data_IF_754969854226
#
_entry.id   IF_754969854226
#
_cell.length_a   1.000
_cell.length_b   1.000
_cell.length_c   1.000
_cell.angle_alpha   90.00
_cell.angle_beta   90.00
_cell.angle_gamma   90.00
#
_symmetry.space_group_name_H-M   'P 1'
#
loop_
_entity.id
_entity.type
_entity.pdbx_description
1 polymer ?
#
# COMPACT_ATOMS: atom_id res chain seq x y z
N UNK A 1 -4.55 24.69 -66.69
CA UNK A 1 -4.26 24.15 -65.20
C UNK A 1 -2.82 25.22 -64.69
N UNK A 2 -2.00 25.36 -65.54
CA UNK A 2 -1.02 26.50 -64.56
C UNK A 2 -1.48 28.25 -63.71
N UNK A 3 -2.63 28.17 -63.69
CA UNK A 3 -2.91 29.90 -63.65
C UNK A 3 -3.69 29.41 -62.02
N UNK A 4 -4.34 28.63 -61.10
CA UNK A 4 -4.22 28.81 -59.71
C UNK A 4 -3.22 28.17 -58.92
N UNK A 5 -2.79 27.61 -58.90
CA UNK A 5 -1.36 27.15 -58.07
C UNK A 5 -0.24 28.78 -57.92
N UNK A 6 -0.15 29.29 -58.73
CA UNK A 6 0.29 30.81 -57.87
C UNK A 6 -0.52 31.67 -57.81
N UNK A 7 -1.62 31.72 -57.64
CA UNK A 7 -2.35 32.49 -56.79
C UNK A 7 -2.83 32.43 -55.71
N UNK A 8 -3.04 31.04 -54.83
CA UNK A 8 -2.39 30.19 -53.84
C UNK A 8 -1.60 30.67 -52.91
N UNK A 9 -0.03 30.56 -53.87
CA UNK A 9 1.07 30.30 -53.12
C UNK A 9 1.10 31.84 -52.66
N UNK A 10 0.82 32.83 -53.57
CA UNK A 10 0.50 34.40 -53.66
C UNK A 10 0.13 34.82 -52.09
N UNK A 11 -1.20 33.94 -52.02
CA UNK A 11 -2.35 34.35 -50.72
C UNK A 11 -1.69 33.89 -50.25
N UNK A 12 -0.90 32.85 -49.36
CA UNK A 12 -0.19 32.25 -48.41
C UNK A 12 0.87 33.00 -47.86
N UNK A 13 1.51 33.90 -48.87
CA UNK A 13 2.97 34.49 -48.37
C UNK A 13 2.50 35.94 -48.32
N UNK A 14 1.53 36.47 -48.83
CA UNK A 14 1.14 37.70 -48.04
C UNK A 14 0.23 37.82 -46.56
N UNK A 15 -0.58 36.56 -46.30
CA UNK A 15 -1.00 36.32 -45.04
C UNK A 15 0.02 35.57 -44.46
N UNK A 16 1.51 34.86 -44.68
CA UNK A 16 2.11 35.22 -43.82
C UNK A 16 3.42 36.70 -43.48
N UNK A 17 3.07 37.80 -44.28
CA UNK A 17 3.50 39.05 -44.37
C UNK A 17 2.98 39.74 -43.35
N UNK A 18 1.52 39.32 -43.45
CA UNK A 18 0.41 40.40 -42.40
C UNK A 18 0.66 40.05 -40.78
N UNK A 19 0.70 38.24 -41.10
CA UNK A 19 0.97 37.82 -39.40
C UNK A 19 2.95 38.53 -38.81
N UNK A 20 3.23 38.19 -39.90
CA UNK A 20 4.69 38.57 -39.46
C UNK A 20 5.09 40.20 -39.25
N UNK A 21 3.60 41.25 -40.00
CA UNK A 21 4.09 42.37 -39.59
C UNK A 21 2.94 42.83 -37.86
N UNK A 22 1.94 42.02 -37.96
CA UNK A 22 0.80 41.82 -36.22
C UNK A 22 2.21 41.73 -35.26
N UNK A 23 3.28 40.80 -35.51
CA UNK A 23 3.88 40.56 -34.21
C UNK A 23 4.81 41.45 -34.37
N UNK A 24 5.55 42.53 -34.84
CA UNK A 24 6.52 43.69 -35.04
C UNK A 24 5.67 44.68 -34.38
N UNK A 25 4.65 44.70 -34.24
CA UNK A 25 4.09 46.39 -33.96
C UNK A 25 3.80 46.12 -32.34
N UNK A 26 4.05 44.84 -31.30
CA UNK A 26 3.74 45.15 -30.33
C UNK A 26 4.85 44.02 -29.12
N UNK A 27 6.23 44.31 -29.64
CA UNK A 27 7.09 44.01 -28.78
C UNK A 27 7.42 44.11 -26.93
N UNK A 28 6.28 44.58 -26.50
CA UNK A 28 6.31 44.54 -24.89
C UNK A 28 5.39 43.94 -24.39
N UNK A 29 4.81 42.71 -25.10
CA UNK A 29 3.66 41.64 -24.85
C UNK A 29 4.38 40.41 -24.62
N UNK A 30 5.18 40.64 -25.29
CA UNK A 30 5.64 38.87 -25.33
C UNK A 30 6.76 38.75 -24.30
N UNK A 31 7.30 39.83 -23.61
CA UNK A 31 8.23 39.47 -22.56
C UNK A 31 7.59 39.35 -20.77
N UNK A 32 6.49 40.02 -20.89
CA UNK A 32 5.98 40.31 -19.48
C UNK A 32 4.82 39.01 -19.46
N UNK A 33 4.86 38.27 -20.39
CA UNK A 33 3.47 37.23 -20.50
C UNK A 33 3.98 35.64 -20.05
N UNK A 34 5.70 35.98 -20.52
CA UNK A 34 6.37 34.63 -20.56
C UNK A 34 6.84 34.00 -18.99
N UNK A 35 7.22 35.43 -18.09
CA UNK A 35 7.16 34.56 -16.90
C UNK A 35 5.79 34.35 -16.15
N UNK A 36 4.96 35.14 -16.26
CA UNK A 36 3.59 35.06 -15.20
C UNK A 36 3.33 33.62 -16.27
N UNK A 37 3.41 32.83 -17.02
CA UNK A 37 2.67 31.64 -17.59
C UNK A 37 3.71 30.82 -16.57
N UNK A 38 4.87 30.77 -16.87
CA UNK A 38 5.93 29.90 -16.37
C UNK A 38 5.83 30.02 -15.06
N UNK A 39 5.23 30.70 -14.01
CA UNK A 39 4.93 31.07 -12.99
C UNK A 39 3.43 30.66 -12.29
N UNK A 40 2.54 30.42 -13.33
CA UNK A 40 1.65 30.21 -13.33
C UNK A 40 1.75 28.49 -13.38
N UNK A 41 2.31 27.78 -14.63
CA UNK A 41 2.58 26.16 -14.49
C UNK A 41 3.47 25.73 -13.43
N UNK A 42 3.83 26.68 -12.57
CA UNK A 42 4.93 26.42 -11.73
C UNK A 42 4.77 26.17 -10.36
N UNK A 43 2.91 27.23 -10.35
CA UNK A 43 2.68 27.38 -9.30
C UNK A 43 1.31 26.03 -9.20
N UNK A 44 1.17 26.04 -10.07
CA UNK A 44 0.15 24.49 -10.25
C UNK A 44 0.83 23.37 -10.47
N UNK A 45 1.93 23.19 -10.80
CA UNK A 45 2.87 22.16 -10.70
C UNK A 45 3.51 21.87 -9.16
N UNK A 46 3.53 23.20 -8.30
CA UNK A 46 3.96 22.82 -6.99
C UNK A 46 2.71 22.45 -6.21
N UNK A 47 0.91 22.75 -6.94
CA UNK A 47 0.17 22.50 -5.84
C UNK A 47 -0.19 20.90 -6.03
N UNK A 48 0.39 20.53 -6.96
CA UNK A 48 0.20 19.25 -7.95
C UNK A 48 1.03 18.30 -6.41
N UNK A 49 2.45 18.84 -6.49
CA UNK A 49 3.72 17.97 -5.99
C UNK A 49 3.43 17.97 -4.56
N UNK A 50 3.35 19.35 -3.43
CA UNK A 50 2.87 19.79 -2.31
C UNK A 50 1.42 19.00 -2.33
N UNK A 51 0.76 18.93 -2.79
CA UNK A 51 -0.18 18.14 -2.79
C UNK A 51 -0.04 16.47 -2.54
N UNK A 52 0.24 15.69 -3.46
CA UNK A 52 0.85 14.50 -3.20
C UNK A 52 2.22 14.34 -2.53
N UNK A 53 2.72 15.21 -1.45
CA UNK A 53 3.25 15.36 -0.34
C UNK A 53 3.15 15.22 0.97
N UNK A 54 1.90 16.09 0.57
CA UNK A 54 0.97 16.05 1.81
C UNK A 54 0.35 15.26 2.45
N UNK A 55 -0.26 14.85 1.40
CA UNK A 55 -1.10 13.76 1.19
C UNK A 55 -0.42 12.16 1.58
N UNK A 56 0.63 12.40 1.08
CA UNK A 56 1.66 11.07 1.44
C UNK A 56 2.17 10.83 2.86
N UNK A 57 2.28 12.04 3.44
CA UNK A 57 3.05 12.21 4.80
C UNK A 57 1.73 12.61 5.94
N UNK A 58 0.68 12.77 5.11
CA UNK A 58 -0.98 12.67 6.48
C UNK A 58 -1.09 10.84 6.32
N UNK A 59 -1.19 10.11 5.02
CA UNK A 59 -1.36 8.50 5.16
C UNK A 59 -0.79 7.72 5.96
N UNK A 60 1.00 7.91 5.86
CA UNK A 60 1.76 7.44 6.73
C UNK A 60 1.32 7.08 8.69
N UNK A 61 0.83 8.52 8.96
CA UNK A 61 0.10 8.47 10.32
C UNK A 61 -1.20 8.25 10.66
N UNK A 62 -1.88 7.90 9.80
CA UNK A 62 -3.36 7.61 10.05
C UNK A 62 -3.66 6.47 10.93
N UNK A 63 -4.60 6.49 11.68
CA UNK A 63 -5.19 4.91 12.16
C UNK A 63 -5.07 4.06 11.22
N UNK A 64 -4.92 2.59 11.47
CA UNK A 64 -4.96 2.08 10.55
C UNK A 64 -5.43 0.34 11.16
N UNK A 65 -5.97 -0.83 10.36
CA UNK A 65 -5.74 -1.70 10.86
C UNK A 65 -4.64 -2.97 10.12
N UNK A 66 -4.48 -4.07 11.26
CA UNK A 66 -3.97 -5.17 10.78
C UNK A 66 -4.01 -6.23 11.16
N UNK A 67 -4.54 -7.68 10.82
CA UNK A 67 -5.23 -8.85 10.60
C UNK A 67 -4.32 -9.94 10.51
N UNK A 68 -4.39 -10.85 10.97
CA UNK A 68 -4.29 -12.51 10.50
C UNK A 68 -5.42 -13.22 10.47
N UNK A 69 -5.33 -14.42 9.85
CA UNK A 69 -5.99 -15.35 9.99
C UNK A 69 -5.68 -16.34 10.53
N UNK A 70 -5.92 -17.77 11.10
CA UNK A 70 -5.43 -19.27 11.83
C UNK A 70 -6.05 -19.86 10.89
N UNK A 71 -5.07 -20.79 10.58
CA UNK A 71 -5.59 -21.88 9.52
C UNK A 71 -4.62 -23.18 10.21
N UNK A 72 -5.71 -24.42 9.85
CA UNK A 72 -5.03 -25.57 11.17
C UNK A 72 -4.17 -26.18 11.31
N UNK A 73 -3.81 -25.99 9.66
CA UNK A 73 -2.17 -26.91 9.38
C UNK A 73 -0.97 -25.88 9.66
N UNK A 74 -1.27 -24.23 9.54
CA UNK A 74 -0.22 -23.90 9.96
C UNK A 74 -0.11 -22.83 10.94
N UNK A 75 -1.43 -22.23 11.29
CA UNK A 75 -1.66 -21.85 12.70
C UNK A 75 -1.88 -20.03 12.07
N UNK A 76 -1.28 -18.86 12.84
CA UNK A 76 -1.61 -17.38 12.18
C UNK A 76 -0.33 -17.41 11.37
N UNK A 77 -1.37 -17.10 10.17
CA UNK A 77 0.03 -16.46 9.14
C UNK A 77 0.55 -15.40 9.25
N UNK A 78 1.30 -14.65 8.65
CA UNK A 78 1.86 -13.10 8.38
C UNK A 78 0.46 -12.19 8.71
N UNK A 79 0.68 -10.97 9.17
CA UNK A 79 -0.42 -9.92 9.26
C UNK A 79 -0.54 -9.56 8.26
N UNK A 80 -1.53 -9.20 7.59
CA UNK A 80 -2.14 -8.04 6.29
C UNK A 80 -2.10 -6.84 7.01
N UNK A 81 -1.51 -5.86 5.97
CA UNK A 81 -1.74 -4.25 6.53
C UNK A 81 -3.42 -4.24 5.87
N UNK A 82 -3.36 -2.62 6.59
CA UNK A 82 -4.96 -2.34 6.25
C UNK A 82 -5.48 -2.11 4.87
N UNK A 83 -6.59 -2.65 4.12
CA UNK A 83 -7.56 -2.58 3.11
C UNK A 83 -6.69 -3.74 2.36
N UNK A 84 -5.58 -4.63 2.80
CA UNK A 84 -5.30 -5.31 1.67
C UNK A 84 -6.08 -6.63 2.26
N UNK A 85 -6.59 -7.74 1.07
CA UNK A 85 -7.07 -8.90 1.18
C UNK A 85 -5.95 -9.96 2.13
N UNK A 86 -6.57 -10.61 2.57
CA UNK A 86 -6.01 -12.08 3.36
C UNK A 86 -7.26 -13.41 2.74
N UNK A 87 -6.50 -14.03 1.49
CA UNK A 87 -7.08 -15.35 1.27
C UNK A 87 -5.87 -16.64 1.31
N UNK A 88 -6.35 -17.78 1.44
CA UNK A 88 -5.97 -19.19 0.78
C UNK A 88 -6.62 -19.48 -0.14
N UNK A 89 -6.24 -20.38 -0.75
CA UNK A 89 -7.12 -21.31 -2.06
C UNK A 89 -7.61 -22.73 -2.12
N UNK A 90 -6.48 -22.91 -0.84
CA UNK A 90 -6.59 -24.22 -0.28
C UNK A 90 -6.88 -25.36 1.01
N UNK A 91 -7.09 -23.64 1.88
CA UNK A 91 -7.60 -24.07 3.58
C UNK A 91 -8.65 -22.55 3.45
N UNK A 92 -9.66 -23.06 4.74
CA UNK A 92 -9.92 -21.81 5.24
C UNK A 92 -9.52 -21.70 6.91
N UNK A 93 -10.10 -19.92 7.28
CA UNK A 93 -9.14 -20.08 8.84
C UNK A 93 -10.60 -20.67 9.45
N UNK A 94 -9.71 -20.91 10.66
CA UNK A 94 -10.65 -21.12 12.21
C UNK A 94 -10.30 -20.36 12.81
N UNK A 95 -9.58 -19.20 12.25
CA UNK A 95 -9.30 -18.17 13.91
C UNK A 95 -8.82 -16.49 13.33
N UNK A 96 -8.64 -15.41 13.90
CA UNK A 96 -8.65 -14.39 13.70
C UNK A 96 -7.98 -13.58 14.42
N UNK A 97 -7.28 -12.84 14.36
CA UNK A 97 -6.49 -11.36 15.36
C UNK A 97 -6.67 -10.57 14.51
N UNK A 98 -7.53 -9.02 14.93
CA UNK A 98 -7.20 -7.93 14.45
C UNK A 98 -6.48 -6.98 15.64
N UNK A 99 -5.77 -6.02 15.17
CA UNK A 99 -5.46 -5.03 15.66
C UNK A 99 -5.41 -3.56 15.42
N UNK A 100 -4.99 -2.40 16.07
CA UNK A 100 -4.94 -1.28 15.57
C UNK A 100 -3.27 -0.89 15.36
N UNK A 101 -3.04 0.06 14.77
CA UNK A 101 -1.72 0.95 14.54
C UNK A 101 -2.11 2.34 14.70
N UNK A 102 -0.82 2.88 14.75
CA UNK A 102 -0.95 4.69 14.39
C UNK A 102 -2.28 5.10 15.39
N UNK A 103 -2.69 4.91 16.41
CA UNK A 103 -3.65 5.45 17.00
C UNK A 103 -3.12 6.96 17.48
N UNK A 104 -3.83 7.44 17.07
CA UNK A 104 -3.65 8.92 17.54
C UNK A 104 -3.71 9.16 19.23
N UNK A 105 -2.32 10.12 19.34
CA UNK A 105 -2.50 10.23 21.01
C UNK A 105 -3.31 10.88 21.60
N UNK A 106 -3.81 10.24 22.83
CA UNK A 106 -4.44 11.21 23.60
C UNK A 106 -5.81 10.78 23.41
N UNK A 107 -6.21 10.10 22.39
CA UNK A 107 -7.18 9.27 22.09
C UNK A 107 -7.58 7.84 22.74
N UNK A 108 -9.09 8.18 23.50
CA UNK A 108 -9.21 6.46 24.21
C UNK A 108 -9.94 5.74 23.20
N UNK A 109 -10.07 4.33 23.52
CA UNK A 109 -10.67 3.30 22.79
C UNK A 109 -9.74 2.79 22.11
N UNK A 110 -10.37 1.57 21.30
CA UNK A 110 -9.89 0.25 20.31
C UNK A 110 -10.42 -0.39 19.22
N UNK A 111 -10.07 -1.70 18.65
CA UNK A 111 -10.53 -1.91 18.03
C UNK A 111 -11.38 -3.47 18.64
N UNK A 112 -12.45 -3.47 18.31
CA UNK A 112 -13.29 -4.88 18.77
C UNK A 112 -14.06 -5.49 17.68
N UNK A 113 -14.27 -6.82 18.11
CA UNK A 113 -14.29 -7.78 17.06
C UNK A 113 -15.07 -9.34 17.59
N UNK A 114 -15.65 -9.54 17.26
CA UNK A 114 -16.51 -11.34 17.35
C UNK A 114 -16.19 -12.15 15.99
N UNK A 115 -16.36 -13.23 16.04
CA UNK A 115 -16.09 -13.87 15.37
C UNK A 115 -17.60 -15.19 15.21
N UNK A 116 -18.18 -15.44 14.34
CA UNK A 116 -19.14 -16.53 13.90
C UNK A 116 -18.25 -17.59 13.55
N UNK A 117 -18.67 -18.91 14.53
CA UNK A 117 -17.54 -20.58 14.40
C UNK A 117 -18.54 -21.40 13.90
N UNK A 118 -18.09 -22.04 13.01
CA UNK A 118 -19.50 -23.21 12.53
C UNK A 118 -19.99 -23.99 13.86
N UNK A 119 -21.42 -24.06 13.59
CA UNK A 119 -21.75 -24.97 14.91
C UNK A 119 -21.87 -24.12 16.32
N UNK A 120 -20.73 -23.54 16.52
CA UNK A 120 -20.72 -23.02 17.90
C UNK A 120 -21.90 -21.28 17.87
N UNK A 121 -21.91 -20.92 16.99
CA UNK A 121 -22.32 -19.58 17.04
C UNK A 121 -21.56 -18.35 17.13
N UNK A 122 -21.88 -16.92 17.56
CA UNK A 122 -20.87 -15.71 17.60
C UNK A 122 -19.77 -16.11 19.23
N UNK A 123 -19.14 -15.52 18.84
CA UNK A 123 -17.94 -15.39 20.23
C UNK A 123 -18.41 -14.09 21.74
N UNK A 124 -18.04 -14.42 22.23
CA UNK A 124 -17.83 -12.97 22.82
C UNK A 124 -17.32 -12.25 22.47
N UNK A 125 -17.30 -10.53 22.69
CA UNK A 125 -16.52 -9.32 22.43
C UNK A 125 -14.66 -9.73 22.51
N UNK A 126 -14.06 -9.65 21.83
CA UNK A 126 -12.56 -9.46 21.68
C UNK A 126 -12.19 -8.17 21.16
N UNK A 127 -10.83 -7.71 21.64
CA UNK A 127 -9.64 -6.77 21.16
C UNK A 127 -8.64 -7.06 20.92
N UNK A 128 -8.29 -6.00 20.30
CA UNK A 128 -7.03 -5.55 19.42
C UNK A 128 -5.74 -6.93 19.85
N UNK A 129 -5.86 -7.26 18.84
CA UNK A 129 -4.96 -8.77 18.69
C UNK A 129 -5.21 -9.97 19.99
N UNK A 130 -6.57 -9.94 20.60
CA UNK A 130 -6.67 -11.22 21.40
C UNK A 130 -7.34 -12.32 20.31
N UNK A 131 -7.11 -13.49 20.33
CA UNK A 131 -6.64 -14.67 19.10
C UNK A 131 -8.58 -14.99 19.77
N UNK A 132 -9.35 -15.15 18.35
CA UNK A 132 -10.42 -15.81 18.53
C UNK A 132 -10.14 -17.48 17.55
N UNK A 133 -10.77 -18.48 18.07
CA UNK A 133 -10.29 -19.66 17.11
C UNK A 133 -9.40 -20.33 16.70
N UNK A 134 -7.83 -19.90 17.68
CA UNK A 134 -7.00 -20.51 17.78
C UNK A 134 -7.30 -22.30 18.30
N UNK A 135 -6.38 -23.13 17.79
CA UNK A 135 -6.33 -24.26 18.20
C UNK A 135 -7.92 -25.05 18.16
N UNK A 136 -8.79 -24.22 17.09
CA UNK A 136 -10.30 -24.77 16.89
C UNK A 136 -10.17 -25.70 15.79
N UNK A 137 -11.20 -26.84 15.22
CA UNK A 137 -11.13 -27.23 14.00
C UNK A 137 -12.24 -27.00 12.67
N UNK A 138 -13.64 -26.07 13.61
CA UNK A 138 -14.37 -25.35 12.78
C UNK A 138 -14.04 -24.20 12.32
N UNK A 139 -14.45 -24.01 11.09
CA UNK A 139 -14.33 -22.86 9.73
C UNK A 139 -15.14 -21.48 11.08
N UNK A 140 -14.53 -20.23 10.34
CA UNK A 140 -14.93 -19.27 10.51
C UNK A 140 -15.99 -18.89 9.40
N UNK A 141 -17.66 -18.38 10.10
CA UNK A 141 -18.48 -18.42 9.08
C UNK A 141 -18.92 -16.54 9.15
N UNK A 142 -18.69 -15.92 9.81
CA UNK A 142 -18.92 -14.26 9.89
C UNK A 142 -18.06 -14.35 11.01
N UNK A 143 -17.56 -12.43 10.73
CA UNK A 143 -17.06 -11.42 11.56
C UNK A 143 -17.75 -10.26 11.78
N UNK A 144 -17.82 -9.72 12.74
CA UNK A 144 -18.02 -8.29 13.58
C UNK A 144 -17.11 -7.42 14.15
N UNK A 145 -16.91 -6.28 13.33
CA UNK A 145 -16.06 -5.81 13.78
C UNK A 145 -15.82 -4.28 13.82
N UNK A 146 -16.29 -3.44 14.95
CA UNK A 146 -16.20 -2.05 15.52
C UNK A 146 -15.07 -1.37 16.16
N UNK A 147 -15.49 -0.26 16.29
CA UNK A 147 -14.18 0.40 17.56
C UNK A 147 -15.37 1.13 18.68
N UNK A 148 -14.42 1.20 19.63
CA UNK A 148 -15.22 1.71 20.75
C UNK A 148 -14.55 3.29 21.34
N UNK A 149 -14.94 3.73 22.43
CA UNK A 149 -13.74 4.89 23.09
C UNK A 149 -14.42 5.95 22.02
N UNK A 150 -13.14 6.87 22.28
CA UNK A 150 -13.11 8.44 20.95
C UNK A 150 -13.25 8.01 19.68
N UNK A 151 -12.54 6.53 19.64
CA UNK A 151 -12.22 6.12 18.04
C UNK A 151 -13.64 6.05 17.30
N UNK A 152 -14.65 5.48 17.98
CA UNK A 152 -15.65 5.00 17.15
C UNK A 152 -16.74 6.55 16.52
N UNK A 153 -16.34 7.29 16.97
CA UNK A 153 -16.92 8.97 16.82
C UNK A 153 -15.78 9.73 15.92
N UNK A 154 -14.31 9.28 15.51
CA UNK A 154 -13.91 9.84 14.64
C UNK A 154 -13.59 8.84 13.52
N UNK A 155 -13.57 7.63 13.55
CA UNK A 155 -13.82 6.73 12.25
C UNK A 155 -14.56 5.71 11.99
N UNK A 156 -14.54 4.96 10.95
CA UNK A 156 -15.24 4.01 10.80
C UNK A 156 -14.27 2.82 10.26
N UNK A 157 -14.92 1.94 10.39
CA UNK A 157 -14.10 0.38 10.42
C UNK A 157 -14.97 -0.50 9.06
N UNK A 158 -14.82 -0.56 8.26
CA UNK A 158 -14.97 -1.40 7.12
C UNK A 158 -14.54 -2.94 7.07
N UNK A 159 -15.30 -4.24 6.85
CA UNK A 159 -14.65 -5.24 6.41
C UNK A 159 -15.51 -6.00 5.44
N UNK A 160 -14.64 -6.65 4.58
CA UNK A 160 -15.57 -7.76 3.63
C UNK A 160 -15.05 -9.04 3.66
N UNK A 161 -15.40 -10.24 3.65
CA UNK A 161 -15.45 -11.74 3.39
C UNK A 161 -15.61 -12.04 2.14
N UNK A 162 -14.46 -13.32 2.19
CA UNK A 162 -14.74 -13.72 0.57
C UNK A 162 -15.41 -15.20 1.13
N UNK A 163 -16.71 -15.39 0.35
CA UNK A 163 -17.05 -17.01 0.39
C UNK A 163 -17.37 -17.30 -1.09
N UNK A 164 -16.83 -18.37 -0.85
CA UNK A 164 -17.03 -19.49 -2.19
C UNK A 164 -16.86 -18.85 -3.50
N UNK A 165 -15.56 -18.08 -3.06
CA UNK A 165 -14.66 -17.17 -4.35
C UNK A 165 -15.05 -15.66 -4.82
N UNK A 166 -16.78 -15.48 -3.86
CA UNK A 166 -17.04 -14.02 -3.88
C UNK A 166 -17.13 -13.06 -2.96
N UNK A 167 -16.54 -11.83 -2.79
CA UNK A 167 -16.37 -10.93 -1.95
C UNK A 167 -17.62 -10.50 -1.29
N UNK A 168 -18.29 -10.23 -0.62
CA UNK A 168 -19.78 -10.23 -0.11
C UNK A 168 -19.21 -8.36 0.28
N UNK A 169 -20.30 -7.67 -0.10
CA UNK A 169 -20.87 -6.38 0.24
C UNK A 169 -20.18 -5.90 1.35
N UNK A 170 -19.73 -4.78 2.16
CA UNK A 170 -18.90 -4.14 3.10
C UNK A 170 -19.95 -4.28 3.79
N UNK A 171 -19.64 -4.57 4.85
CA UNK A 171 -20.26 -4.35 6.26
C UNK A 171 -19.23 -3.38 7.02
N UNK A 172 -20.11 -2.58 8.00
CA UNK A 172 -19.64 -1.68 8.80
C UNK A 172 -19.80 -1.51 10.20
N UNK A 173 -18.85 -1.51 10.94
CA UNK A 173 -19.17 -1.09 12.26
C UNK A 173 -20.14 -1.79 13.31
N UNK A 174 -20.27 -2.98 13.03
CA UNK A 174 -20.56 -4.44 13.98
C UNK A 174 -21.85 -4.74 13.07
N UNK A 175 -21.74 -4.47 11.93
CA UNK A 175 -22.46 -5.11 11.18
C UNK A 175 -22.38 -6.78 10.90
N UNK A 176 -23.09 -7.50 11.02
CA UNK A 176 -22.70 -8.98 10.20
C UNK A 176 -22.02 -8.56 9.12
N UNK A 177 -20.79 -9.43 8.68
CA UNK A 177 -20.35 -9.24 7.14
C UNK A 177 -21.02 -10.16 6.60
N UNK A 178 -21.74 -10.78 6.37
CA UNK A 178 -22.57 -12.05 5.63
C UNK A 178 -23.39 -12.64 6.74
N UNK A 179 -24.22 -13.34 6.06
CA UNK A 179 -25.35 -13.83 6.53
C UNK A 179 -24.62 -15.42 7.15
N UNK A 180 -24.93 -16.03 8.46
CA UNK A 180 -24.32 -16.76 9.27
C UNK A 180 -25.08 -17.73 9.17
N UNK A 181 -24.60 -19.09 9.93
CA UNK A 181 -25.81 -20.27 9.88
C UNK A 181 -26.16 -20.89 8.79
N UNK A 182 -25.50 -20.30 7.49
CA UNK A 182 -26.31 -20.95 6.34
C UNK A 182 -25.13 -21.92 5.63
N UNK A 183 -24.34 -22.67 6.50
CA UNK A 183 -23.66 -23.90 6.08
C UNK A 183 -22.38 -23.13 5.32
N UNK A 184 -22.16 -21.98 5.37
CA UNK A 184 -20.58 -21.67 4.62
C UNK A 184 -19.73 -21.22 5.59
N UNK A 185 -18.67 -21.14 4.89
CA UNK A 185 -17.13 -20.35 5.55
C UNK A 185 -16.91 -19.56 4.80
N UNK A 186 -15.86 -18.68 5.35
CA UNK A 186 -14.75 -17.35 5.34
C UNK A 186 -13.97 -18.17 4.46
N UNK A 187 -13.48 -17.91 3.14
CA UNK A 187 -12.48 -18.06 2.61
C UNK A 187 -11.16 -17.18 3.02
N UNK A 188 -11.67 -15.74 3.44
CA UNK A 188 -11.01 -14.10 3.10
C UNK A 188 -11.52 -13.14 3.69
N UNK A 189 -10.58 -12.32 4.60
CA UNK A 189 -11.00 -10.94 4.73
C UNK A 189 -10.38 -10.13 4.10
N UNK A 190 -10.81 -8.92 4.64
CA UNK A 190 -10.10 -7.50 4.09
C UNK A 190 -11.07 -6.58 4.90
N UNK A 191 -10.14 -5.70 5.84
CA UNK A 191 -10.73 -4.56 6.69
C UNK A 191 -9.76 -3.47 6.56
N UNK A 192 -10.86 -2.16 7.05
CA UNK A 192 -9.91 -1.09 6.31
C UNK A 192 -10.87 0.34 7.40
N UNK A 193 -9.86 0.82 8.31
CA UNK A 193 -10.42 2.33 8.93
C UNK A 193 -10.01 3.34 8.44
N UNK A 194 -11.29 4.04 8.20
CA UNK A 194 -10.94 5.32 7.26
C UNK A 194 -11.94 6.47 8.83
N UNK A 195 -11.08 7.44 8.26
CA UNK A 195 -12.31 8.79 9.23
C UNK A 195 -13.65 8.39 8.80
N UNK A 196 -14.19 9.39 10.05
CA UNK A 196 -15.62 9.06 10.02
C UNK A 196 -16.38 9.77 8.44
N UNK A 197 -17.70 8.63 8.21
CA UNK A 197 -18.06 9.47 7.01
C UNK A 197 -17.29 8.93 5.58
N UNK A 198 -15.77 8.56 5.46
CA UNK A 198 -15.30 8.44 4.45
C UNK A 198 -15.84 6.93 3.83
N UNK A 199 -15.44 6.83 2.62
CA UNK A 199 -15.87 5.18 1.48
C UNK A 199 -14.79 4.39 2.04
N UNK A 200 -14.86 3.20 2.43
CA UNK A 200 -13.93 2.20 2.67
C UNK A 200 -12.98 1.81 1.05
N UNK A 201 -11.31 1.93 1.53
CA UNK A 201 -10.37 1.85 0.13
C UNK A 201 -10.16 0.46 0.28
N UNK A 202 -10.14 -0.06 -0.59
CA UNK A 202 -9.45 -1.31 -1.16
C UNK A 202 -7.73 -0.80 -1.13
N UNK A 203 -7.09 -1.16 -0.78
CA UNK A 203 -5.40 -1.13 -1.02
C UNK A 203 -4.90 -2.74 -2.09
N UNK A 204 -5.41 -2.16 -3.08
CA UNK A 204 -4.35 -2.92 -4.38
C UNK A 204 -2.97 -3.25 -3.56
N UNK A 205 -2.33 -4.25 -3.53
CA UNK A 205 -1.28 -4.90 -3.27
C UNK A 205 -0.31 -3.90 -4.60
N UNK A 206 0.60 -2.95 -4.37
CA UNK A 206 0.78 -2.04 -5.81
C UNK A 206 1.43 -2.93 -6.68
N UNK A 207 -0.12 -2.79 -7.58
CA UNK A 207 0.34 -3.18 -9.07
C UNK A 207 1.89 -3.31 -9.38
N UNK A 208 2.70 -3.57 -9.98
CA UNK A 208 4.23 -3.40 -10.36
C UNK A 208 3.36 -2.87 -11.48
N UNK A 209 2.73 -1.90 -11.01
CA UNK A 209 2.78 -0.11 -12.32
C UNK A 209 4.91 -0.39 -11.94
N UNK A 210 4.97 -1.17 -13.73
CA UNK A 210 6.84 -1.27 -13.70
C UNK A 210 7.59 0.19 -13.64
N UNK A 211 7.34 0.25 -12.23
CA UNK A 211 8.24 2.10 -11.74
C UNK A 211 9.50 2.14 -12.57
N UNK A 212 9.47 2.51 -14.36
CA UNK A 212 10.09 3.31 -14.78
C UNK A 212 10.71 4.54 -14.08
N UNK A 213 11.32 4.36 -12.66
CA UNK A 213 12.19 5.46 -11.99
C UNK A 213 13.10 4.66 -11.48
N UNK A 214 13.87 4.48 -12.54
CA UNK A 214 15.62 4.81 -12.37
C UNK A 214 16.31 3.80 -11.41
N UNK A 215 16.17 2.73 -11.26
CA UNK A 215 17.60 1.81 -10.75
C UNK A 215 17.98 1.03 -11.65
N UNK A 216 19.50 1.75 -11.82
CA UNK A 216 20.58 1.03 -12.83
C UNK A 216 20.08 -0.23 -13.40
N UNK A 217 19.67 -0.50 -14.82
CA UNK A 217 19.58 -1.56 -15.78
C UNK A 217 19.87 -2.64 -14.98
N UNK A 218 19.32 -3.36 -14.27
CA UNK A 218 19.99 -4.83 -14.55
C UNK A 218 18.75 -5.38 -14.97
N UNK A 219 19.28 -6.14 -16.18
CA UNK A 219 18.12 -7.27 -17.25
C UNK A 219 18.43 -8.43 -16.59
N UNK A 220 17.24 -8.86 -15.50
CA UNK A 220 17.20 -9.82 -15.13
C UNK A 220 15.91 -10.71 -16.15
N UNK A 221 16.66 -12.09 -16.61
CA UNK A 221 16.06 -12.77 -17.67
C UNK A 221 16.05 -14.05 -16.72
N UNK A 222 14.05 -13.89 -16.55
CA UNK A 222 13.52 -15.09 -15.72
C UNK A 222 13.72 -16.40 -16.68
N UNK A 223 13.92 -16.43 -18.15
CA UNK A 223 14.24 -17.99 -18.11
C UNK A 223 15.81 -18.23 -18.17
N UNK A 224 16.57 -18.12 -16.96
CA UNK A 224 18.06 -18.51 -16.50
C UNK A 224 17.94 -19.15 -15.63
N UNK A 225 18.65 -19.86 -14.88
CA UNK A 225 18.78 -20.36 -13.44
C UNK A 225 19.13 -19.17 -12.71
N UNK A 226 18.47 -18.53 -11.69
CA UNK A 226 18.09 -17.46 -10.82
C UNK A 226 18.16 -18.00 -9.46
N UNK A 227 18.81 -17.49 -8.31
CA UNK A 227 18.65 -17.97 -7.26
C UNK A 227 19.01 -16.55 -6.71
N UNK A 228 17.70 -16.51 -5.23
CA UNK A 228 17.79 -15.26 -4.25
C UNK A 228 18.33 -15.41 -3.10
N UNK A 229 19.69 -14.72 -2.84
CA UNK A 229 20.11 -14.75 -1.40
C UNK A 229 19.51 -13.59 -0.93
N UNK A 230 18.66 -14.57 0.58
CA UNK A 230 18.41 -13.58 1.79
C UNK A 230 18.74 -13.77 2.61
N UNK A 231 19.12 -13.09 3.46
CA UNK A 231 19.49 -12.55 5.26
C UNK A 231 18.63 -12.06 6.13
N UNK A 232 18.01 -13.26 7.23
CA UNK A 232 17.33 -12.66 8.20
C UNK A 232 17.84 -12.21 9.30
N UNK A 233 17.46 -11.77 10.66
CA UNK A 233 17.46 -11.44 11.51
C UNK A 233 18.74 -10.25 12.35
N UNK A 234 19.25 -9.69 11.47
CA UNK A 234 20.30 -8.72 11.15
C UNK A 234 19.90 -7.58 11.66
N UNK A 235 20.36 -6.26 11.54
CA UNK A 235 22.27 -7.00 11.69
C UNK A 235 22.66 -7.28 12.55
N UNK A 236 23.80 -7.06 12.74
CA UNK A 236 24.67 -7.94 13.51
C UNK A 236 26.10 -7.56 13.35
N UNK A 237 26.97 -8.66 13.87
CA UNK A 237 28.53 -8.33 13.65
C UNK A 237 29.25 -9.19 12.16
N UNK A 238 28.07 -9.08 11.55
CA UNK A 238 28.49 -10.43 9.85
C UNK A 238 28.35 -9.64 8.98
N UNK A 239 27.64 -8.75 9.00
CA UNK A 239 27.53 -7.69 7.55
C UNK A 239 28.10 -7.11 7.19
N UNK A 240 29.13 -7.00 7.26
CA UNK A 240 30.36 -6.57 6.18
C UNK A 240 31.11 -8.02 5.21
N UNK A 241 30.91 -9.03 6.23
CA UNK A 241 31.91 -10.09 5.85
C UNK A 241 31.09 -10.67 4.81
N UNK A 242 29.40 -10.73 4.85
CA UNK A 242 28.42 -11.13 3.92
C UNK A 242 29.00 -9.92 2.58
N UNK A 243 28.58 -8.93 3.01
CA UNK A 243 28.65 -7.66 1.67
C UNK A 243 29.89 -7.65 1.16
N UNK A 244 31.19 -8.06 1.78
CA UNK A 244 32.70 -8.14 0.96
C UNK A 244 32.53 -9.80 0.41
N UNK A 245 31.89 -10.63 0.70
CA UNK A 245 31.46 -12.09 -0.44
C UNK A 245 30.67 -11.49 -1.63
N UNK A 246 29.42 -10.92 -1.36
CA UNK A 246 28.68 -10.55 -2.07
C UNK A 246 29.49 -9.49 -3.23
N UNK A 247 30.22 -8.97 -3.17
CA UNK A 247 30.70 -7.78 -3.66
C UNK A 247 31.74 -8.69 -4.76
N UNK A 248 32.42 -9.70 -4.02
CA UNK A 248 33.78 -10.60 -4.93
C UNK A 248 33.33 -11.13 -5.94
N UNK A 249 32.12 -11.94 -5.92
CA UNK A 249 31.24 -12.79 -6.80
C UNK A 249 29.99 -11.74 -7.67
N UNK A 250 30.13 -10.63 -7.62
CA UNK A 250 29.32 -9.43 -8.15
C UNK A 250 27.81 -10.11 -7.85
N UNK A 251 27.13 -10.27 -6.93
CA UNK A 251 25.95 -10.88 -6.60
C UNK A 251 25.33 -9.45 -5.75
N UNK A 252 24.05 -9.53 -5.93
CA UNK A 252 23.55 -8.68 -4.38
C UNK A 252 22.65 -9.97 -3.73
N UNK A 253 22.03 -9.21 -2.77
CA UNK A 253 20.83 -10.11 -1.81
C UNK A 253 19.67 -9.18 -0.84
N UNK A 254 19.02 -9.82 -0.05
CA UNK A 254 18.12 -9.09 0.33
C UNK A 254 18.57 -9.50 1.63
N UNK A 255 18.30 -8.14 2.96
CA UNK A 255 18.32 -8.13 3.93
C UNK A 255 17.33 -8.34 4.56
N UNK A 256 16.79 -8.85 4.95
CA UNK A 256 15.48 -8.67 6.10
C UNK A 256 15.91 -8.58 7.75
N UNK A 257 15.65 -7.24 7.83
CA UNK A 257 16.50 -6.94 9.02
C UNK A 257 14.98 -6.47 10.42
N UNK A 258 15.30 -7.39 11.33
CA UNK A 258 14.29 -6.82 12.64
C UNK A 258 14.76 -5.67 12.76
N UNK A 259 13.88 -4.61 13.46
CA UNK A 259 13.85 -3.36 13.55
C UNK A 259 14.41 -2.44 15.29
N UNK A 260 14.42 -3.72 15.65
CA UNK A 260 15.22 -3.72 16.94
C UNK A 260 16.41 -3.78 16.57
N UNK A 261 17.44 -4.35 16.04
CA UNK A 261 18.68 -4.43 15.26
C UNK A 261 18.87 -3.32 14.87
N UNK A 262 17.75 -3.23 13.39
CA UNK A 262 18.35 -2.05 12.48
C UNK A 262 18.27 -0.62 13.28
N UNK A 263 17.79 -0.07 14.15
CA UNK A 263 17.42 0.63 15.43
C UNK A 263 18.81 1.26 15.92
N UNK A 264 19.25 -0.24 15.98
CA UNK A 264 20.64 -0.25 17.25
C UNK A 264 22.17 0.33 16.34
N UNK A 265 21.72 -0.61 14.48
CA UNK A 265 22.80 -0.39 13.54
C UNK A 265 22.44 0.20 12.46
N UNK A 266 22.44 1.59 12.26
CA UNK A 266 21.65 2.21 11.56
C UNK A 266 22.85 2.44 10.38
N UNK A 267 23.83 2.45 10.79
CA UNK A 267 25.28 2.43 10.53
C UNK A 267 25.58 1.42 9.09
N UNK A 268 25.09 0.18 10.06
CA UNK A 268 25.13 -1.21 9.13
C UNK A 268 24.04 -0.67 8.44
N UNK A 269 23.14 -0.75 8.25
CA UNK A 269 22.12 -0.68 7.24
C UNK A 269 22.19 0.24 6.10
N UNK A 270 22.48 0.81 6.28
CA UNK A 270 22.96 2.18 5.90
C UNK A 270 24.05 1.65 4.97
N UNK A 271 25.00 0.99 4.92
CA UNK A 271 26.17 0.28 4.67
C UNK A 271 25.64 -0.42 3.25
N UNK A 272 24.74 -1.44 4.10
CA UNK A 272 24.64 -2.97 3.23
C UNK A 272 23.84 -2.40 2.01
N UNK A 273 22.57 -1.10 2.37
CA UNK A 273 22.30 -0.60 1.00
C UNK A 273 23.33 0.28 0.03
N UNK A 274 24.01 0.71 0.45
CA UNK A 274 24.92 2.02 -0.08
C UNK A 274 26.16 0.81 -1.01
N UNK A 275 25.99 -0.73 -0.43
CA UNK A 275 26.76 -1.49 -1.51
C UNK A 275 25.83 -1.87 -2.46
N UNK A 276 24.36 -1.93 -2.80
CA UNK A 276 23.18 -1.92 -3.57
C UNK A 276 22.72 -3.46 -3.32
N UNK A 277 22.34 -3.45 -1.79
CA UNK A 277 21.60 -4.62 -1.39
C UNK A 277 20.70 -4.05 -1.06
N UNK A 278 19.27 -5.01 -1.15
CA UNK A 278 18.27 -4.36 -0.97
C UNK A 278 18.31 -5.23 0.94
N UNK A 279 17.22 -3.87 0.91
CA UNK A 279 16.78 -4.11 2.83
C UNK A 279 15.08 -4.17 3.24
N UNK A 280 14.81 -5.22 3.10
CA UNK A 280 13.56 -5.94 3.79
C UNK A 280 13.34 -6.07 5.12
N UNK A 281 12.03 -5.76 5.42
CA UNK A 281 11.58 -5.66 6.60
C UNK A 281 10.92 -7.45 7.51
N UNK A 282 12.23 -7.94 8.83
CA UNK A 282 11.72 -8.66 9.42
C UNK A 282 11.45 -8.27 10.73
N UNK A 283 9.96 -7.96 11.04
CA UNK A 283 9.10 -7.58 11.90
C UNK A 283 10.05 -6.84 12.96
N UNK A 284 9.51 -5.59 13.90
CA UNK A 284 10.18 -4.93 14.88
C UNK A 284 10.92 -5.75 15.83
N UNK A 285 10.18 -6.36 16.79
CA UNK A 285 10.96 -7.77 17.23
C UNK A 285 10.80 -8.59 17.03
N UNK A 286 10.92 -9.04 15.83
CA UNK A 286 11.12 -10.93 15.46
C UNK A 286 9.55 -11.70 16.35
N UNK A 287 8.34 -10.88 16.04
CA UNK A 287 7.03 -11.39 16.95
C UNK A 287 6.13 -11.34 15.34
#
# INVERSE_FOLDING_TARGET
>A
MKSTRNEILRNISESIKERNGLTAQYPLYRNKLRPIILSLLLCVLGLFFFGKIVYARENVHRLKSYYSLYYRDSGFQNYSNDAQRHSRNDAYPTGIKICLKHQPEGMTGTIQYQANISGTGWSDTYENGQSIGEGQDMPLEGIRVFLNGDLKDKYDVYYSTLILGEWQPWAKNGEDSNPVGVGKHIDGILITVVSKGEAPVEEKAPVEEKAAANVGNSQIDPAKPMVALTFDDGPGNYEDRIVAALQKYNSKATFFYVGTQATKFPSTVKRVADAGNEIGNHSYKHE
#
